data_IF_535880595793
#
_entry.id   IF_535880595793
#
_cell.length_a   1.000
_cell.length_b   1.000
_cell.length_c   1.000
_cell.angle_alpha   90.00
_cell.angle_beta   90.00
_cell.angle_gamma   90.00
#
_symmetry.space_group_name_H-M   'P 1'
#
loop_
_entity.id
_entity.type
_entity.pdbx_description
1 polymer ?
#
# COMPACT_ATOMS: atom_id res chain seq x y z
N UNK A 1 -6.27 -14.39 -1.85
CA UNK A 1 -5.39 -13.00 -2.28
C UNK A 1 -3.71 -12.64 -2.47
N UNK A 2 -3.22 -12.67 -3.61
CA UNK A 2 -1.99 -12.76 -4.44
C UNK A 2 -1.04 -11.37 -3.60
N UNK A 3 -0.16 -12.01 -3.05
CA UNK A 3 1.17 -10.63 -3.09
C UNK A 3 2.49 -10.09 -3.76
N UNK A 4 1.38 -11.18 -5.21
CA UNK A 4 2.05 -11.44 -6.41
C UNK A 4 1.43 -9.46 -6.99
N UNK A 5 0.06 -9.73 -7.34
CA UNK A 5 -0.44 -8.70 -7.90
C UNK A 5 -0.11 -7.46 -6.77
N UNK A 6 0.08 -7.39 -5.72
CA UNK A 6 0.19 -6.49 -4.70
C UNK A 6 2.12 -5.52 -4.86
N UNK A 7 2.66 -6.90 -5.09
CA UNK A 7 4.44 -6.58 -6.14
C UNK A 7 4.46 -5.53 -7.30
N UNK A 8 3.41 -5.91 -8.37
CA UNK A 8 3.83 -5.50 -9.38
C UNK A 8 2.77 -3.99 -9.12
N UNK A 9 1.31 -3.92 -8.32
CA UNK A 9 1.18 -2.68 -8.10
C UNK A 9 2.32 -1.68 -7.24
N UNK A 10 2.99 -1.96 -6.21
CA UNK A 10 3.87 -1.22 -6.14
C UNK A 10 5.45 -0.90 -6.93
N UNK A 11 5.50 -2.13 -8.04
CA UNK A 11 6.23 -1.68 -8.89
C UNK A 11 6.10 -1.01 -9.96
N UNK A 12 4.51 -0.58 -10.00
CA UNK A 12 3.79 0.04 -11.19
C UNK A 12 3.94 1.71 -10.85
N UNK A 13 3.55 1.74 -9.20
CA UNK A 13 3.60 3.12 -8.32
C UNK A 13 4.88 3.62 -8.30
N UNK A 14 5.97 2.80 -8.37
CA UNK A 14 7.74 3.45 -8.44
C UNK A 14 7.98 3.66 -10.14
N UNK A 15 7.32 3.26 -10.54
CA UNK A 15 7.56 3.43 -12.19
C UNK A 15 7.15 4.78 -12.94
N UNK A 16 5.66 5.18 -11.87
CA UNK A 16 4.84 6.17 -12.19
C UNK A 16 5.54 7.41 -11.69
N UNK A 17 5.74 7.36 -10.37
CA UNK A 17 6.33 7.90 -9.54
C UNK A 17 7.67 8.66 -10.37
N UNK A 18 8.82 7.83 -10.94
CA UNK A 18 9.91 7.88 -11.66
C UNK A 18 9.82 8.86 -13.27
N UNK A 19 8.46 9.13 -13.84
CA UNK A 19 7.98 8.87 -14.80
C UNK A 19 7.17 10.37 -14.48
N UNK A 20 7.08 10.96 -13.31
CA UNK A 20 6.02 12.56 -12.82
C UNK A 20 4.81 11.79 -13.53
N UNK A 21 4.04 10.89 -13.40
CA UNK A 21 2.67 10.62 -13.68
C UNK A 21 1.85 11.57 -12.65
N UNK A 22 0.96 12.38 -12.87
CA UNK A 22 -0.44 12.82 -12.13
C UNK A 22 -1.08 11.97 -11.16
N UNK A 23 -1.30 10.94 -12.05
CA UNK A 23 -2.67 10.26 -11.85
C UNK A 23 -2.18 8.70 -12.82
N UNK A 24 -2.65 8.07 -12.00
CA UNK A 24 -2.47 6.44 -12.61
C UNK A 24 -2.95 4.97 -12.24
N UNK A 25 -3.56 3.92 -12.77
CA UNK A 25 -4.59 2.86 -12.49
C UNK A 25 -3.94 1.96 -12.09
N UNK A 26 -4.53 1.49 -11.11
CA UNK A 26 -4.55 0.30 -10.26
C UNK A 26 -5.55 -1.26 -10.28
N UNK A 27 -5.16 -2.02 -10.35
CA UNK A 27 -6.51 -3.08 -10.55
C UNK A 27 -7.73 -3.48 -9.72
N UNK A 28 -8.74 -3.18 -9.01
CA UNK A 28 -9.77 -2.92 -8.46
C UNK A 28 -10.09 -4.70 -7.73
N UNK A 29 -9.74 -4.66 -6.36
CA UNK A 29 -9.50 -5.67 -5.92
C UNK A 29 -9.30 -5.04 -4.29
N UNK A 30 -10.15 -5.61 -3.41
CA UNK A 30 -10.50 -5.43 -1.70
C UNK A 30 -9.04 -5.19 -1.34
N UNK A 31 -7.95 -5.92 -1.27
CA UNK A 31 -6.40 -5.90 -1.21
C UNK A 31 -5.87 -4.49 -1.32
N UNK A 32 -6.28 -4.29 -2.87
CA UNK A 32 -5.46 -2.82 -3.53
C UNK A 32 -6.09 -1.85 -2.70
N UNK A 33 -7.73 -1.52 -2.79
CA UNK A 33 -8.33 -0.90 -2.46
C UNK A 33 -7.95 -0.29 -0.71
N UNK A 34 -7.33 -1.55 0.30
CA UNK A 34 -7.32 -1.01 1.70
C UNK A 34 -5.91 -0.75 1.34
N UNK A 35 -4.94 -0.81 0.82
CA UNK A 35 -3.48 -0.67 0.53
C UNK A 35 -3.59 0.92 -0.25
N UNK A 36 -4.45 1.37 -1.01
CA UNK A 36 -4.27 2.45 -1.54
C UNK A 36 -4.67 3.65 -0.47
N UNK A 37 -5.87 3.20 0.23
CA UNK A 37 -6.57 3.68 1.59
C UNK A 37 -5.76 4.10 2.76
N UNK A 38 -4.84 3.09 2.76
CA UNK A 38 -3.78 3.65 3.87
C UNK A 38 -2.81 4.62 3.33
N UNK A 39 -2.16 4.56 2.43
CA UNK A 39 -1.41 5.44 1.22
C UNK A 39 -2.15 7.02 1.22
N UNK A 40 -3.54 6.66 1.11
CA UNK A 40 -4.05 8.33 1.35
C UNK A 40 -4.41 8.95 2.64
N UNK A 41 -4.46 7.62 3.59
CA UNK A 41 -4.85 7.95 4.96
C UNK A 41 -3.65 8.54 5.30
N UNK A 42 -2.44 8.39 4.98
CA UNK A 42 -1.14 8.61 5.65
C UNK A 42 -0.81 9.76 4.65
N UNK A 43 -1.29 10.65 3.79
CA UNK A 43 -0.88 11.36 2.52
C UNK A 43 0.16 11.33 1.74
N UNK A 44 0.28 9.95 1.06
CA UNK A 44 1.49 9.53 0.31
C UNK A 44 0.61 9.98 -1.37
N UNK A 45 -0.79 9.62 -1.02
CA UNK A 45 -1.28 9.90 -2.26
C UNK A 45 -2.43 11.29 -2.23
N UNK A 46 -2.55 11.87 -3.19
CA UNK A 46 -3.38 13.55 -3.73
C UNK A 46 -4.64 12.87 -3.51
N UNK A 47 -5.18 11.67 -4.54
CA UNK A 47 -6.30 11.18 -4.39
C UNK A 47 -6.54 9.96 -4.40
N UNK A 48 -7.88 9.33 -4.43
CA UNK A 48 -7.99 8.10 -4.52
C UNK A 48 -9.57 7.91 -5.25
N UNK A 49 -10.07 7.53 -6.36
CA UNK A 49 -11.01 7.64 -6.59
C UNK A 49 -11.65 5.71 -7.79
N UNK A 50 -12.99 5.33 -7.68
CA UNK A 50 -12.87 3.97 -8.54
C UNK A 50 -13.35 4.95 -10.10
N UNK A 51 -12.98 3.99 -10.75
CA UNK A 51 -13.39 4.07 -12.54
C UNK A 51 -12.97 2.76 -12.89
N UNK A 52 -13.25 2.82 -14.49
CA UNK A 52 -13.06 2.00 -15.33
C UNK A 52 -11.58 1.85 -16.07
N UNK A 53 -11.68 1.37 -16.74
CA UNK A 53 -10.21 1.49 -18.26
C UNK A 53 -10.04 2.40 -18.60
N UNK A 54 -11.02 3.21 -18.93
CA UNK A 54 -10.28 4.71 -19.35
C UNK A 54 -9.92 5.68 -18.70
N UNK A 55 -10.73 5.54 -17.11
CA UNK A 55 -10.36 6.86 -16.97
C UNK A 55 -11.38 6.86 -15.16
N UNK A 56 -11.10 7.93 -14.17
CA UNK A 56 -11.83 7.84 -13.05
C UNK A 56 -13.09 8.14 -13.43
N UNK A 57 -14.15 7.47 -12.42
CA UNK A 57 -15.67 7.77 -12.63
C UNK A 57 -16.08 9.29 -12.12
N UNK A 58 -16.78 10.02 -12.87
CA UNK A 58 -17.17 11.41 -12.60
C UNK A 58 -18.38 11.21 -11.70
N UNK A 59 -19.14 10.11 -11.80
CA UNK A 59 -20.43 9.91 -10.60
C UNK A 59 -20.48 8.16 -10.03
N UNK A 60 -20.48 8.03 -9.19
CA UNK A 60 -20.78 7.04 -8.50
C UNK A 60 -21.23 5.66 -9.09
N UNK A 61 -20.70 5.07 -9.68
CA UNK A 61 -21.53 4.16 -10.28
C UNK A 61 -21.11 2.60 -9.67
N UNK A 62 -22.31 2.00 -9.30
CA UNK A 62 -22.35 0.62 -8.65
C UNK A 62 -21.39 -0.09 -9.26
N UNK A 63 -21.11 -1.55 -8.64
CA UNK A 63 -19.87 -2.04 -9.27
C UNK A 63 -20.81 -3.62 -8.85
N UNK A 64 -21.04 -3.93 -10.64
CA UNK A 64 -21.51 -5.34 -11.01
C UNK A 64 -21.22 -6.34 -11.42
N UNK A 65 -21.51 -7.52 -11.33
CA UNK A 65 -20.35 -8.55 -12.35
C UNK A 65 -19.82 -8.47 -13.84
N UNK A 66 -21.17 -7.46 -14.33
CA UNK A 66 -20.77 -7.19 -15.33
C UNK A 66 -19.87 -6.37 -15.69
N UNK A 67 -20.11 -5.37 -14.95
CA UNK A 67 -18.57 -4.07 -15.09
C UNK A 67 -17.37 -4.19 -14.19
N UNK A 68 -17.35 -5.68 -13.31
CA UNK A 68 -16.05 -5.72 -12.70
C UNK A 68 -14.56 -5.91 -13.31
N UNK A 69 -14.88 -6.70 -14.85
CA UNK A 69 -13.94 -6.60 -15.41
C UNK A 69 -12.83 -5.48 -15.61
N UNK A 70 -13.87 -4.52 -16.09
CA UNK A 70 -13.57 -2.99 -16.69
C UNK A 70 -13.25 -1.96 -15.27
N UNK A 71 -13.14 -2.60 -14.09
CA UNK A 71 -13.16 -1.81 -12.67
C UNK A 71 -11.70 -1.45 -12.56
N UNK A 72 -11.10 -0.32 -12.68
CA UNK A 72 -9.85 -0.35 -11.71
C UNK A 72 -10.02 1.16 -10.40
N UNK A 73 -9.02 0.92 -10.02
CA UNK A 73 -8.94 2.06 -8.88
C UNK A 73 -8.09 3.31 -9.36
N UNK A 74 -7.89 4.84 -9.50
CA UNK A 74 -7.38 5.64 -9.83
C UNK A 74 -7.12 6.51 -8.62
N UNK A 75 -5.61 6.67 -9.11
CA UNK A 75 -4.63 6.85 -7.57
C UNK A 75 -3.83 7.92 -8.38
N UNK A 76 -3.71 9.22 -7.44
CA UNK A 76 -3.56 10.59 -7.63
C UNK A 76 -2.16 10.35 -6.76
N UNK A 77 -1.02 10.82 -7.61
CA UNK A 77 0.21 10.73 -7.21
C UNK A 77 1.11 11.98 -6.83
N UNK A 78 1.56 12.52 -5.56
CA UNK A 78 1.85 13.35 -4.66
C UNK A 78 3.40 13.59 -5.33
N UNK A 79 3.39 15.20 -5.35
CA UNK A 79 4.69 15.38 -5.74
C UNK A 79 5.37 17.52 -4.84
N UNK A 80 6.58 17.07 -3.96
CA UNK A 80 6.67 18.09 -3.72
C UNK A 80 8.28 18.70 -3.78
N UNK A 81 8.48 19.87 -3.58
CA UNK A 81 9.84 20.39 -3.90
C UNK A 81 10.60 19.51 -5.44
N UNK A 82 9.36 19.33 -6.65
CA UNK A 82 10.38 18.91 -7.61
C UNK A 82 10.92 17.14 -7.07
N UNK A 83 10.44 16.90 -6.24
CA UNK A 83 10.36 15.49 -5.74
C UNK A 83 9.21 14.60 -5.82
N UNK A 84 9.09 12.93 -5.49
CA UNK A 84 8.25 12.53 -5.58
C UNK A 84 7.81 12.08 -4.03
N UNK A 85 6.76 11.99 -3.63
CA UNK A 85 6.22 12.04 -2.00
C UNK A 85 6.54 10.34 -2.15
N UNK A 86 5.92 9.38 -2.92
CA UNK A 86 5.71 7.88 -3.16
C UNK A 86 7.42 7.85 -3.93
N UNK A 87 8.94 7.44 -3.15
CA UNK A 87 10.31 7.65 -3.65
C UNK A 87 10.52 5.80 -4.07
N UNK A 88 9.52 5.05 -2.86
CA UNK A 88 9.87 3.64 -2.90
C UNK A 88 8.45 2.90 -2.41
N UNK A 89 8.57 1.62 -2.86
CA UNK A 89 7.51 0.84 -2.40
C UNK A 89 8.03 -0.66 -2.54
N UNK A 90 8.42 -1.17 -1.82
CA UNK A 90 9.44 -2.17 -1.25
C UNK A 90 7.93 -3.46 -0.92
N UNK A 91 8.10 -4.84 -1.40
CA UNK A 91 7.28 -5.76 -0.66
C UNK A 91 8.53 -6.21 0.75
N UNK A 92 7.99 -6.54 1.76
CA UNK A 92 9.11 -7.05 2.80
C UNK A 92 8.31 -8.53 2.83
N UNK A 93 7.48 -8.94 2.81
CA UNK A 93 6.39 -10.50 2.64
C UNK A 93 6.64 -10.22 1.07
N UNK A 94 7.50 -11.47 0.57
CA UNK A 94 7.36 -11.98 -0.83
C UNK A 94 6.26 -12.98 -0.70
N UNK A 95 5.91 -13.65 -2.16
CA UNK A 95 4.90 -14.72 -2.10
C UNK A 95 6.19 -15.83 -2.11
N UNK A 96 7.64 -16.09 -2.21
CA UNK A 96 7.90 -17.07 -1.67
C UNK A 96 8.60 -17.23 -0.12
N UNK A 97 8.70 -16.14 0.48
CA UNK A 97 8.65 -16.15 1.39
C UNK A 97 7.93 -14.85 2.92
N UNK A 98 6.87 -15.64 3.13
CA UNK A 98 6.11 -14.67 3.94
C UNK A 98 6.78 -14.42 5.78
N UNK A 99 6.71 -13.39 5.86
CA UNK A 99 7.11 -12.73 7.13
C UNK A 99 5.86 -12.66 7.85
N UNK A 100 5.24 -13.09 8.87
CA UNK A 100 4.72 -13.12 10.00
C UNK A 100 5.26 -12.34 11.18
N UNK A 101 5.05 -11.47 11.87
CA UNK A 101 5.58 -11.28 13.37
C UNK A 101 4.82 -11.11 14.41
N UNK A 102 4.68 -11.60 15.56
CA UNK A 102 3.86 -11.19 17.06
C UNK A 102 3.96 -9.48 17.13
N UNK A 103 3.38 -9.29 18.14
CA UNK A 103 3.09 -8.06 19.03
C UNK A 103 4.26 -7.60 19.18
N UNK A 104 5.23 -8.52 19.83
CA UNK A 104 6.28 -8.00 20.22
C UNK A 104 7.64 -7.54 19.41
N UNK A 105 7.51 -8.12 18.23
CA UNK A 105 9.18 -7.81 17.25
C UNK A 105 8.15 -7.02 16.44
N UNK A 106 6.91 -6.13 16.40
CA UNK A 106 6.39 -5.36 15.55
C UNK A 106 6.69 -3.77 16.72
N UNK A 107 6.61 -4.30 17.73
CA UNK A 107 7.12 -3.35 19.35
C UNK A 107 8.48 -3.19 18.87
N UNK A 108 9.24 -3.80 18.81
CA UNK A 108 11.06 -3.81 18.26
C UNK A 108 11.24 -2.84 17.20
N UNK A 109 10.40 -3.14 16.25
CA UNK A 109 10.75 -2.70 14.53
C UNK A 109 10.29 -1.21 15.26
N UNK A 110 8.92 -1.05 15.58
CA UNK A 110 8.91 0.84 16.07
C UNK A 110 10.15 1.48 16.85
N UNK A 111 10.93 0.40 17.97
CA UNK A 111 11.20 1.06 18.42
C UNK A 111 12.64 1.46 17.79
N UNK A 112 13.18 0.79 16.81
CA UNK A 112 14.37 0.98 16.08
C UNK A 112 14.92 0.00 16.33
N UNK A 113 14.77 -1.54 16.43
CA UNK A 113 15.67 -2.38 16.13
C UNK A 113 15.33 -3.23 15.13
N UNK A 114 16.59 -4.51 14.82
CA UNK A 114 16.20 -4.77 13.43
C UNK A 114 15.31 -6.45 14.03
N UNK A 115 14.91 -6.57 13.44
CA UNK A 115 13.94 -7.82 13.86
C UNK A 115 13.90 -8.97 12.41
N UNK A 116 14.23 -10.27 12.44
CA UNK A 116 14.62 -11.21 10.83
C UNK A 116 14.44 -10.60 10.08
N UNK A 117 15.93 -9.46 10.06
CA UNK A 117 16.64 -8.92 9.07
C UNK A 117 15.80 -7.66 8.30
N UNK A 118 14.78 -7.68 8.81
CA UNK A 118 13.49 -6.41 8.38
C UNK A 118 14.23 -4.94 9.35
N UNK A 119 15.11 -4.11 8.79
CA UNK A 119 15.54 -3.18 9.17
C UNK A 119 14.63 -1.89 9.89
N UNK A 120 14.32 -1.46 10.69
CA UNK A 120 13.75 -1.19 11.61
C UNK A 120 13.26 0.46 11.12
N UNK A 121 11.84 0.46 11.61
CA UNK A 121 10.96 1.89 10.92
C UNK A 121 11.70 3.35 10.91
N UNK A 122 12.11 4.23 9.69
CA UNK A 122 13.05 5.42 10.02
C UNK A 122 11.86 5.99 9.61
N UNK A 123 12.26 7.58 10.14
CA UNK A 123 11.19 8.10 9.81
C UNK A 123 10.76 8.98 8.60
N UNK A 124 9.37 9.04 8.57
CA UNK A 124 8.82 9.45 6.95
C UNK A 124 8.23 8.30 6.58
N UNK A 125 8.79 6.70 7.32
CA UNK A 125 8.32 5.72 6.30
C UNK A 125 7.06 4.79 6.61
N UNK A 126 6.36 4.49 6.26
CA UNK A 126 4.76 3.45 6.04
C UNK A 126 5.43 2.48 6.18
N UNK A 127 5.30 1.41 6.81
CA UNK A 127 5.06 -0.29 6.85
C UNK A 127 3.83 -0.72 7.22
N UNK A 128 3.05 -1.29 6.57
CA UNK A 128 2.15 -1.85 6.22
C UNK A 128 1.70 -3.44 6.75
N UNK A 129 0.78 -3.80 7.93
CA UNK A 129 1.06 -5.31 8.43
C UNK A 129 -0.14 -5.43 8.18
N UNK A 130 -0.77 -6.92 7.95
CA UNK A 130 -1.78 -7.57 7.28
C UNK A 130 -2.37 -8.57 8.83
N UNK A 131 -3.01 -8.09 9.38
CA UNK A 131 -3.95 -8.50 10.89
C UNK A 131 -5.39 -9.12 10.16
N UNK A 132 -5.21 -10.53 9.79
CA UNK A 132 -6.61 -11.17 9.38
C UNK A 132 -7.08 -10.50 8.02
N UNK A 133 -8.03 -9.93 7.79
CA UNK A 133 -8.73 -9.34 6.85
C UNK A 133 -8.59 -7.49 6.79
N UNK A 134 -8.05 -7.40 7.55
CA UNK A 134 -7.46 -5.66 7.34
C UNK A 134 -6.58 -5.23 7.08
N UNK A 135 -5.90 -4.27 6.94
CA UNK A 135 -4.74 -3.89 6.59
C UNK A 135 -4.30 -2.63 7.24
N UNK A 136 -3.37 -2.75 8.26
CA UNK A 136 -2.80 -0.90 9.05
C UNK A 136 -1.62 -1.09 8.83
N UNK A 137 -1.23 0.29 9.60
CA UNK A 137 -0.35 0.87 9.47
C UNK A 137 0.91 -0.08 10.88
N UNK A 138 1.90 -0.36 10.73
CA UNK A 138 2.76 -1.05 11.91
C UNK A 138 2.56 0.07 13.39
N UNK A 139 2.90 1.12 13.40
CA UNK A 139 2.03 1.49 14.50
C UNK A 139 0.31 1.72 15.35
N UNK A 140 -0.37 1.30 14.25
CA UNK A 140 -1.58 1.01 14.47
C UNK A 140 -1.78 -0.08 15.10
N UNK A 141 -1.29 -1.12 14.57
CA UNK A 141 -1.57 -2.82 14.95
C UNK A 141 -0.24 -3.07 16.39
N UNK A 142 0.57 -2.04 16.61
CA UNK A 142 1.41 -2.17 17.95
C UNK A 142 0.40 -1.33 18.70
N UNK A 143 -0.60 -0.34 18.72
CA UNK A 143 -1.55 0.19 19.21
C UNK A 143 -2.59 -0.89 20.05
N UNK A 144 -3.12 -1.70 18.70
CA UNK A 144 -4.24 -3.22 19.03
C UNK A 144 -3.39 -4.23 19.93
N UNK A 145 -2.81 -4.07 19.78
CA UNK A 145 -1.48 -5.04 20.32
C UNK A 145 -1.71 -6.72 19.68
N UNK A 146 -2.11 -6.21 18.38
CA UNK A 146 -2.25 -7.43 16.96
C UNK A 146 -0.74 -7.71 16.36
N UNK A 147 -0.24 -8.94 16.11
CA UNK A 147 0.75 -9.57 15.20
C UNK A 147 0.13 -9.42 13.80
N UNK A 148 1.02 -10.00 12.72
CA UNK A 148 0.14 -10.16 11.57
C UNK A 148 1.91 -10.30 10.50
N UNK A 149 1.05 -10.36 9.21
CA UNK A 149 2.09 -10.32 8.02
C UNK A 149 2.75 -8.98 7.54
N UNK A 150 4.02 -8.93 7.79
CA UNK A 150 4.48 -7.43 7.50
C UNK A 150 4.46 -7.27 6.01
N UNK A 151 4.11 -6.57 4.85
CA UNK A 151 3.53 -6.54 3.71
C UNK A 151 4.37 -5.79 3.05
N UNK A 152 4.66 -4.33 3.29
CA UNK A 152 5.69 -3.54 2.35
C UNK A 152 5.77 -2.46 3.20
N UNK A 153 6.53 -1.83 2.96
CA UNK A 153 7.41 -0.55 3.27
C UNK A 153 7.65 0.57 2.34
N UNK A 154 6.78 1.78 2.48
CA UNK A 154 7.27 2.89 1.40
C UNK A 154 7.48 4.18 2.13
N UNK A 155 8.00 4.67 1.13
CA UNK A 155 9.11 5.56 1.38
C UNK A 155 8.68 6.60 -0.03
#
# INVERSE_FOLDING_TARGET
MSLVHLANVCAHLQNCSRARASLTSIPYTRLHLNFAYNLYKHGFLSTLQRGSTKGPDASVVEVTPDNISTRRLWVGLKYRENKPVISTCRLISKPNLRIELPYDDLKELCTGKTVRLIKPLQPGELILVRCGKDLLDINEAVARKVGGEVLCRIK
#
